data_IF_488616299590
#
_entry.id   IF_488616299590
#
_cell.length_a   1.000
_cell.length_b   1.000
_cell.length_c   1.000
_cell.angle_alpha   90.00
_cell.angle_beta   90.00
_cell.angle_gamma   90.00
#
_symmetry.space_group_name_H-M   'P 1'
#
loop_
_entity.id
_entity.type
_entity.pdbx_description
1 polymer ?
#
# COMPACT_ATOMS: atom_id res chain seq x y z
N UNK A 1 10.86 32.26 -51.76
CA UNK A 1 10.69 32.38 -49.59
C UNK A 1 9.80 31.11 -49.14
N UNK A 2 10.46 29.60 -48.86
CA UNK A 2 9.39 28.74 -48.41
C UNK A 2 9.27 28.85 -46.46
N UNK A 3 8.32 28.83 -45.98
CA UNK A 3 8.11 28.97 -44.62
C UNK A 3 7.68 27.23 -44.82
N UNK A 4 8.83 26.42 -43.53
CA UNK A 4 8.73 25.51 -43.27
C UNK A 4 7.71 25.61 -41.90
N UNK A 5 6.56 25.19 -41.90
CA UNK A 5 6.19 25.01 -40.50
C UNK A 5 6.14 23.74 -40.07
N UNK A 6 7.32 23.79 -39.12
CA UNK A 6 7.12 22.84 -38.37
C UNK A 6 6.25 22.04 -36.83
N UNK A 7 5.13 21.78 -37.89
CA UNK A 7 4.52 21.19 -36.36
C UNK A 7 5.26 20.09 -35.08
N UNK A 8 5.73 20.76 -34.40
CA UNK A 8 6.14 20.05 -33.39
C UNK A 8 5.28 19.17 -32.55
N UNK A 9 5.05 18.19 -33.56
CA UNK A 9 4.37 17.51 -32.44
C UNK A 9 5.02 17.09 -31.27
N UNK A 10 4.42 17.80 -29.94
CA UNK A 10 4.79 16.90 -28.35
C UNK A 10 3.98 15.68 -28.52
N UNK A 11 4.48 14.72 -28.35
CA UNK A 11 3.76 13.64 -27.98
C UNK A 11 4.57 13.43 -26.74
N UNK A 12 3.98 14.34 -25.71
CA UNK A 12 3.74 13.90 -24.40
C UNK A 12 3.31 12.43 -24.16
N UNK A 13 4.52 11.56 -24.27
CA UNK A 13 4.01 10.17 -23.80
C UNK A 13 4.28 10.57 -22.54
N UNK A 14 3.18 10.22 -21.57
CA UNK A 14 2.77 10.36 -20.44
C UNK A 14 3.49 8.91 -19.85
N UNK A 15 3.96 8.70 -18.55
CA UNK A 15 4.68 8.23 -18.72
C UNK A 15 3.91 6.32 -18.38
N UNK A 16 4.58 5.59 -19.32
CA UNK A 16 3.73 4.34 -19.53
C UNK A 16 3.55 3.90 -18.55
N UNK A 17 2.51 3.78 -17.65
CA UNK A 17 2.35 3.67 -16.51
C UNK A 17 2.12 1.52 -16.45
N UNK A 18 2.69 1.19 -16.42
CA UNK A 18 2.76 -0.37 -17.33
C UNK A 18 1.34 -0.60 -16.33
N UNK A 19 0.08 -0.51 -17.28
CA UNK A 19 -1.04 -0.92 -16.82
C UNK A 19 -1.21 -2.65 -16.13
N UNK A 20 -0.49 -2.57 -14.82
CA UNK A 20 -1.32 -4.07 -14.11
C UNK A 20 -2.41 -4.27 -14.56
N UNK A 21 -2.46 -5.05 -15.10
CA UNK A 21 -4.38 -6.02 -15.71
C UNK A 21 -4.07 -7.73 -15.38
N UNK A 22 -4.97 -7.41 -14.51
CA UNK A 22 -5.06 -8.82 -13.86
C UNK A 22 -6.54 -9.56 -14.49
N UNK A 23 -6.34 -10.02 -15.94
CA UNK A 23 -7.94 -10.16 -16.17
C UNK A 23 -8.38 -11.31 -15.71
N UNK A 24 -7.82 -12.57 -14.70
CA UNK A 24 -8.28 -13.40 -14.30
C UNK A 24 -8.79 -13.30 -12.90
N UNK A 25 -9.20 -12.23 -12.26
CA UNK A 25 -9.53 -11.66 -10.92
C UNK A 25 -10.99 -11.75 -11.61
N UNK A 26 -12.10 -12.21 -10.46
CA UNK A 26 -13.63 -12.45 -10.64
C UNK A 26 -13.61 -11.25 -9.98
N UNK A 27 -14.48 -10.87 -10.40
CA UNK A 27 -15.60 -9.68 -9.34
C UNK A 27 -14.29 -8.37 -9.38
N UNK A 28 -13.62 -8.06 -10.30
CA UNK A 28 -12.17 -7.09 -10.14
C UNK A 28 -13.55 -6.12 -9.53
N UNK A 29 -12.26 -4.95 -8.46
CA UNK A 29 -12.49 -4.05 -7.86
C UNK A 29 -11.79 -2.95 -8.06
N UNK A 30 -10.16 -3.61 -8.42
CA UNK A 30 -9.09 -2.87 -8.65
C UNK A 30 -8.71 -3.04 -10.18
N UNK A 31 -9.14 -1.51 -10.63
CA UNK A 31 -8.66 -0.78 -12.06
C UNK A 31 -6.83 -0.72 -12.11
N UNK A 32 -6.04 -1.03 -13.02
CA UNK A 32 -4.56 -1.14 -13.14
C UNK A 32 -4.64 0.46 -12.26
N UNK A 33 -4.60 1.75 -12.52
CA UNK A 33 -4.63 2.83 -11.70
C UNK A 33 -4.55 3.01 -10.24
N UNK A 34 -5.72 2.11 -9.43
CA UNK A 34 -6.10 1.52 -8.53
C UNK A 34 -4.79 0.98 -7.88
N UNK A 35 -4.37 -0.46 -8.45
CA UNK A 35 -3.28 -1.26 -8.36
C UNK A 35 -1.98 -0.30 -8.45
N UNK A 36 -1.86 0.29 -9.25
CA UNK A 36 -0.41 1.33 -9.11
C UNK A 36 -0.32 2.17 -7.94
N UNK A 37 -1.50 2.70 -7.49
CA UNK A 37 -1.78 3.83 -6.62
C UNK A 37 -1.41 3.03 -5.07
N UNK A 38 -2.21 1.70 -5.03
CA UNK A 38 -1.65 1.41 -3.66
C UNK A 38 -0.41 0.44 -3.64
N UNK A 39 0.61 0.32 -4.62
CA UNK A 39 1.76 -0.61 -4.63
C UNK A 39 2.49 1.05 -4.55
N UNK A 40 2.57 1.96 -5.51
CA UNK A 40 3.11 3.01 -5.23
C UNK A 40 3.00 3.59 -3.79
N UNK A 41 1.83 3.61 -3.01
CA UNK A 41 1.36 4.14 -1.57
C UNK A 41 2.53 3.25 -0.78
N UNK A 42 2.55 2.00 -1.01
CA UNK A 42 2.88 0.97 -0.05
C UNK A 42 4.41 1.43 0.05
N UNK A 43 5.28 1.11 -1.48
CA UNK A 43 6.91 1.50 -2.08
C UNK A 43 7.58 2.92 -1.17
N UNK A 44 6.40 4.39 -1.35
CA UNK A 44 6.59 5.66 -0.69
C UNK A 44 6.76 5.62 0.59
N UNK A 45 5.71 4.56 1.43
CA UNK A 45 6.22 4.06 3.23
C UNK A 45 7.55 3.42 3.22
N UNK A 46 7.68 2.19 2.51
CA UNK A 46 8.78 1.60 2.44
C UNK A 46 9.82 2.46 2.57
N UNK A 47 9.95 3.31 1.58
CA UNK A 47 11.42 4.15 0.72
C UNK A 47 11.93 5.22 2.48
N UNK A 48 10.51 5.54 3.05
CA UNK A 48 10.84 6.34 4.43
C UNK A 48 11.37 5.21 5.22
N UNK A 49 11.24 4.17 5.80
CA UNK A 49 11.89 3.32 6.50
C UNK A 49 12.92 2.89 6.03
N UNK A 50 13.40 2.70 4.56
CA UNK A 50 14.82 2.60 4.05
C UNK A 50 15.99 3.69 4.28
N UNK A 51 15.20 4.85 4.24
CA UNK A 51 15.79 6.04 4.47
C UNK A 51 16.14 6.40 5.94
N UNK A 52 15.80 6.30 6.78
CA UNK A 52 15.46 6.12 8.71
C UNK A 52 14.51 7.43 8.73
N UNK A 53 14.07 8.01 8.18
CA UNK A 53 12.96 8.85 7.59
C UNK A 53 11.14 9.00 8.43
N UNK A 54 10.91 7.95 8.75
CA UNK A 54 10.13 7.33 9.49
C UNK A 54 9.91 7.67 11.28
N UNK A 55 9.11 7.98 11.35
CA UNK A 55 8.70 8.21 12.93
C UNK A 55 7.66 7.36 13.73
N UNK A 56 8.43 6.93 14.89
CA UNK A 56 7.02 6.68 16.06
C UNK A 56 6.32 7.30 17.02
N UNK A 57 5.63 6.81 18.17
CA UNK A 57 4.85 7.48 19.10
C UNK A 57 5.89 8.75 19.42
N UNK A 58 5.83 9.54 19.98
CA UNK A 58 6.35 10.89 20.33
C UNK A 58 7.33 11.43 19.08
N UNK A 59 7.11 11.06 17.74
CA UNK A 59 7.24 12.15 16.62
C UNK A 59 9.22 11.56 16.75
N UNK A 60 9.37 10.38 17.28
CA UNK A 60 10.94 10.33 17.60
C UNK A 60 11.28 8.98 16.13
N UNK A 61 12.63 9.27 15.47
CA UNK A 61 13.04 8.84 14.34
C UNK A 61 13.01 7.04 14.71
N UNK A 62 12.42 6.20 13.87
CA UNK A 62 13.10 4.96 13.41
C UNK A 62 14.57 4.86 12.74
N UNK A 63 15.08 3.80 13.24
CA UNK A 63 16.21 3.83 12.69
C UNK A 63 15.94 3.30 11.21
N UNK A 64 17.24 3.08 10.34
CA UNK A 64 17.32 3.33 8.78
C UNK A 64 16.90 1.72 8.54
N UNK A 65 16.15 1.14 7.59
CA UNK A 65 15.75 -0.57 7.52
C UNK A 65 16.79 -1.16 6.43
N UNK A 66 17.62 -2.01 6.62
CA UNK A 66 18.34 -2.92 5.72
C UNK A 66 17.50 -3.30 4.92
N UNK A 67 17.48 -3.92 3.53
CA UNK A 67 16.89 -5.02 2.32
C UNK A 67 15.64 -4.41 2.27
N UNK A 68 14.86 -3.56 2.15
CA UNK A 68 13.87 -3.10 2.32
C UNK A 68 13.59 -2.96 0.64
N UNK A 69 12.25 -4.31 -0.11
CA UNK A 69 12.58 -4.32 -1.31
C UNK A 69 11.45 -3.62 -1.82
N UNK A 70 11.04 -2.92 -2.67
CA UNK A 70 10.08 -2.91 -3.48
C UNK A 70 9.48 -3.39 -3.69
N UNK A 71 7.92 -3.47 -3.78
CA UNK A 71 6.74 -4.32 -3.76
C UNK A 71 5.98 -4.25 -5.29
N UNK A 72 5.83 -5.11 -5.69
CA UNK A 72 5.19 -5.32 -6.51
C UNK A 72 3.57 -5.82 -6.79
N UNK A 73 2.67 -5.29 -7.57
CA UNK A 73 1.58 -6.74 -7.47
C UNK A 73 1.44 -7.44 -7.90
N UNK A 74 1.07 -8.34 -7.06
CA UNK A 74 0.48 -9.43 -7.83
C UNK A 74 -1.24 -10.30 -8.11
N UNK A 75 -1.28 -10.53 -9.07
CA UNK A 75 -2.67 -10.45 -9.44
C UNK A 75 -3.48 -12.08 -9.22
N UNK A 76 -2.78 -12.88 -8.42
CA UNK A 76 -2.79 -13.99 -7.32
C UNK A 76 -3.12 -13.89 -6.15
N UNK A 77 -2.51 -12.73 -5.60
CA UNK A 77 -3.07 -12.33 -4.12
C UNK A 77 -4.30 -10.86 -4.25
N UNK A 78 -4.08 -10.62 -5.29
CA UNK A 78 -5.39 -9.88 -5.37
C UNK A 78 -6.36 -10.65 -5.78
N UNK A 79 -6.65 -12.10 -6.65
CA UNK A 79 -7.56 -12.59 -6.27
C UNK A 79 -8.36 -12.73 -5.09
N UNK A 80 -7.11 -13.70 -4.59
CA UNK A 80 -7.48 -14.45 -2.57
C UNK A 80 -8.09 -13.04 -1.86
N UNK A 81 -7.52 -11.91 -2.04
CA UNK A 81 -7.82 -10.54 -1.10
C UNK A 81 -9.81 -10.30 -1.76
N UNK A 82 -9.50 -10.45 -2.80
CA UNK A 82 -10.97 -10.07 -3.75
C UNK A 82 -12.04 -11.58 -3.09
N UNK A 83 -11.94 -12.30 -3.49
CA UNK A 83 -12.81 -13.64 -2.70
C UNK A 83 -12.95 -13.65 -1.34
N UNK A 84 -11.97 -12.94 -0.99
CA UNK A 84 -12.26 -13.29 0.94
C UNK A 84 -13.46 -11.66 1.33
N UNK A 85 -12.52 -10.37 0.19
CA UNK A 85 -13.42 -9.28 0.26
C UNK A 85 -14.85 -9.27 0.31
N UNK A 86 -15.20 -10.09 -0.76
CA UNK A 86 -16.56 -10.58 -1.14
C UNK A 86 -17.35 -11.38 -0.20
N UNK A 87 -16.76 -11.37 0.54
CA UNK A 87 -18.05 -12.57 1.40
C UNK A 87 -18.73 -11.38 2.71
N UNK A 88 -18.03 -10.00 2.11
CA UNK A 88 -18.41 -8.82 3.44
C UNK A 88 -18.23 -9.26 4.39
N UNK A 89 -17.37 -10.17 5.55
CA UNK A 89 -16.92 -10.13 6.49
C UNK A 89 -15.98 -9.85 7.29
N UNK A 90 -15.89 -8.89 8.09
CA UNK A 90 -14.88 -7.65 8.59
C UNK A 90 -14.14 -8.62 9.79
N UNK A 91 -13.53 -9.78 8.62
CA UNK A 91 -12.27 -10.89 9.90
C UNK A 91 -11.52 -11.47 8.99
N UNK A 92 -10.11 -11.75 9.94
CA UNK A 92 -9.32 -12.22 8.72
C UNK A 92 -9.44 -13.96 7.93
N UNK A 93 -8.85 -14.00 6.98
CA UNK A 93 -8.94 -15.14 6.17
C UNK A 93 -8.60 -16.33 6.83
N UNK A 94 -7.41 -16.10 7.72
CA UNK A 94 -6.50 -17.14 8.57
C UNK A 94 -5.61 -17.68 7.40
N UNK A 95 -5.12 -17.20 6.11
CA UNK A 95 -4.10 -17.75 5.30
C UNK A 95 -3.19 -16.61 4.87
N UNK A 96 -2.08 -16.87 4.94
CA UNK A 96 -0.80 -15.97 4.41
C UNK A 96 -1.30 -14.87 5.60
N UNK A 97 0.23 -13.10 5.12
CA UNK A 97 0.28 -12.06 5.39
C UNK A 97 -1.26 -11.43 4.73
N UNK A 98 -1.70 -10.56 5.79
CA UNK A 98 -3.31 -10.23 5.83
C UNK A 98 -3.42 -8.40 6.50
N UNK A 99 -3.47 -7.56 5.97
CA UNK A 99 -4.15 -6.76 6.59
C UNK A 99 -5.31 -6.41 5.82
N UNK A 100 -6.45 -6.25 6.83
CA UNK A 100 -8.04 -5.70 6.45
C UNK A 100 -8.14 -4.44 6.71
N UNK A 101 -9.05 -3.63 6.60
CA UNK A 101 -9.47 -1.96 6.73
C UNK A 101 -10.99 -1.60 6.16
N UNK A 102 -11.73 -1.29 7.11
CA UNK A 102 -12.77 -1.28 6.90
C UNK A 102 -13.51 0.53 7.23
N UNK A 103 -14.03 1.06 6.53
CA UNK A 103 -14.50 2.46 6.83
C UNK A 103 -16.44 2.63 6.63
N UNK A 104 -16.90 3.08 7.41
CA UNK A 104 -18.50 3.76 7.19
C UNK A 104 -18.61 5.12 6.97
N UNK A 105 -19.53 4.98 5.76
CA UNK A 105 -20.15 6.27 5.41
C UNK A 105 -21.91 6.66 5.16
N UNK A 106 -22.18 7.55 5.37
CA UNK A 106 -23.49 8.01 5.19
C UNK A 106 -23.75 8.41 4.14
N UNK A 107 -22.57 8.96 3.33
CA UNK A 107 -22.86 9.20 1.96
C UNK A 107 -22.55 8.41 0.91
N UNK A 108 -22.39 8.66 -0.14
CA UNK A 108 -21.72 8.13 -1.64
C UNK A 108 -20.61 7.63 -1.88
N UNK A 109 -20.15 5.68 -1.55
CA UNK A 109 -18.64 5.37 -1.23
C UNK A 109 -17.85 6.03 -2.37
N UNK A 110 -16.85 5.88 -1.79
CA UNK A 110 -15.70 6.60 -2.53
C UNK A 110 -15.29 5.64 -3.50
N UNK A 111 -14.16 6.16 -4.54
CA UNK A 111 -13.51 5.48 -5.05
C UNK A 111 -12.96 4.06 -4.49
N UNK A 112 -12.37 2.66 -4.74
CA UNK A 112 -11.47 1.73 -4.52
C UNK A 112 -10.52 2.19 -4.06
N UNK A 113 -9.49 2.76 -5.38
CA UNK A 113 -8.52 3.72 -5.25
C UNK A 113 -8.13 4.46 -4.17
N UNK A 114 -9.28 5.49 -3.60
CA UNK A 114 -9.39 6.17 -2.38
C UNK A 114 -9.23 5.70 -1.01
N UNK A 115 -10.04 4.50 -0.95
CA UNK A 115 -10.32 3.30 -0.35
C UNK A 115 -9.22 2.54 0.17
N UNK A 116 -8.13 1.83 -1.23
CA UNK A 116 -6.93 1.31 -0.62
C UNK A 116 -6.20 2.42 -0.13
N UNK A 117 -6.08 3.52 -0.60
CA UNK A 117 -4.86 5.08 0.09
C UNK A 117 -5.08 4.87 1.72
N UNK A 118 -6.22 5.09 1.75
CA UNK A 118 -6.81 5.22 3.26
C UNK A 118 -6.74 4.32 4.43
N UNK A 119 -6.51 3.10 3.76
CA UNK A 119 -6.42 2.05 4.33
C UNK A 119 -4.95 1.41 4.37
N UNK A 120 -3.97 1.84 3.37
CA UNK A 120 -2.61 2.15 3.54
C UNK A 120 -2.09 3.00 4.77
N UNK A 121 -2.96 4.44 4.72
CA UNK A 121 -2.28 5.38 5.96
C UNK A 121 -3.20 4.69 6.96
N UNK A 122 -3.95 4.18 7.04
CA UNK A 122 -4.41 3.87 8.40
C UNK A 122 -3.70 2.78 9.43
N UNK A 123 -2.92 1.54 8.25
CA UNK A 123 -1.96 0.46 8.66
C UNK A 123 -1.05 1.50 9.25
N UNK A 124 -0.44 2.30 8.12
CA UNK A 124 0.55 2.88 8.54
C UNK A 124 0.65 3.85 9.96
N UNK A 125 -0.15 4.47 10.11
CA UNK A 125 -0.43 5.35 11.42
C UNK A 125 -0.25 4.32 12.91
N UNK A 126 -0.04 3.03 12.65
CA UNK A 126 -0.27 2.01 14.01
C UNK A 126 1.12 2.93 14.09
N UNK A 127 2.44 2.88 13.76
CA UNK A 127 3.78 3.37 13.85
C UNK A 127 3.62 4.49 15.07
N UNK A 128 2.51 5.68 15.09
CA UNK A 128 2.68 6.54 15.77
C UNK A 128 1.99 6.04 17.31
N UNK A 129 1.21 4.51 17.63
CA UNK A 129 0.91 3.76 18.95
C UNK A 129 1.55 3.36 19.44
N UNK A 130 2.98 3.18 18.69
CA UNK A 130 3.82 2.37 19.06
C UNK A 130 5.42 2.54 19.85
N UNK A 131 5.71 2.98 20.62
CA UNK A 131 7.13 2.69 21.48
C UNK A 131 8.59 1.89 20.41
N UNK A 132 8.79 2.35 19.27
CA UNK A 132 9.90 1.47 19.05
C UNK A 132 11.14 1.17 19.32
N UNK A 133 11.45 2.38 20.13
CA UNK A 133 12.81 1.65 20.65
C UNK A 133 12.92 0.76 21.78
N UNK A 134 11.77 -0.15 22.12
CA UNK A 134 11.98 -0.79 22.97
C UNK A 134 11.92 -2.21 22.03
N UNK A 135 12.08 -2.30 20.88
CA UNK A 135 12.08 -3.81 20.03
C UNK A 135 12.98 -3.02 18.88
N UNK A 136 14.45 -2.71 18.79
CA UNK A 136 15.42 -1.81 18.22
C UNK A 136 15.25 -2.88 16.66
N UNK A 137 15.38 -4.05 16.79
CA UNK A 137 14.99 -5.18 15.88
C UNK A 137 13.73 -5.65 14.95
N UNK A 138 12.31 -4.58 15.54
CA UNK A 138 11.48 -4.70 14.92
C UNK A 138 10.95 -5.85 14.61
N UNK A 139 11.22 -6.52 15.57
CA UNK A 139 10.82 -7.79 15.90
C UNK A 139 9.04 -8.30 15.92
N UNK A 140 8.08 -8.85 15.45
CA UNK A 140 6.50 -9.25 15.50
C UNK A 140 6.55 -9.82 17.11
N UNK A 141 5.90 -8.80 18.31
CA UNK A 141 6.18 -9.78 19.20
C UNK A 141 4.20 -9.90 19.67
N UNK A 142 4.19 -10.36 20.77
CA UNK A 142 3.10 -9.80 22.01
C UNK A 142 2.81 -8.23 21.98
N UNK A 143 3.66 -7.44 21.98
CA UNK A 143 3.72 -6.03 22.43
C UNK A 143 3.43 -5.04 20.93
N UNK A 144 3.98 -5.58 20.06
CA UNK A 144 3.92 -5.38 18.30
C UNK A 144 2.26 -5.40 17.73
N UNK A 145 2.43 -7.16 17.84
CA UNK A 145 0.93 -7.35 17.37
C UNK A 145 -0.28 -6.40 17.49
N UNK A 146 -0.36 -6.41 19.10
CA UNK A 146 -1.58 -5.55 18.48
C UNK A 146 -1.60 -4.00 18.84
N UNK A 147 -0.64 -3.26 18.78
CA UNK A 147 -0.46 -2.13 18.80
C UNK A 147 -0.16 -1.55 17.70
N UNK A 148 0.57 -2.39 16.25
CA UNK A 148 0.67 -1.83 15.35
C UNK A 148 1.28 -2.87 14.30
N UNK A 149 0.45 -4.50 14.07
CA UNK A 149 0.20 -5.21 13.18
C UNK A 149 0.18 -4.93 12.15
N UNK A 150 -0.90 -4.21 11.53
CA UNK A 150 -0.92 -4.28 10.11
C UNK A 150 0.39 -2.92 10.03
N UNK A 151 0.76 -2.28 10.43
CA UNK A 151 1.86 -1.28 10.18
C UNK A 151 3.51 -2.57 9.88
N UNK A 152 3.81 -3.16 11.01
CA UNK A 152 4.67 -4.47 10.76
C UNK A 152 4.48 -4.96 9.59
N UNK A 153 3.30 -5.33 9.05
CA UNK A 153 3.20 -6.03 7.94
C UNK A 153 3.61 -5.33 6.79
N UNK A 154 3.32 -3.84 6.52
CA UNK A 154 3.59 -2.68 5.82
C UNK A 154 5.52 -2.82 4.98
N UNK A 155 6.44 -3.13 6.27
CA UNK A 155 7.52 -2.79 6.14
C UNK A 155 8.03 -4.81 5.87
N UNK A 156 7.15 -5.68 6.37
CA UNK A 156 7.68 -7.08 6.39
C UNK A 156 8.30 -7.61 5.15
N UNK A 157 9.15 -8.58 5.15
CA UNK A 157 9.44 -9.56 3.83
C UNK A 157 8.15 -10.45 4.29
N UNK A 158 7.25 -10.73 3.16
CA UNK A 158 6.71 -11.58 2.68
C UNK A 158 7.37 -12.76 1.69
#
# INVERSE_FOLDING_TARGET
>A
MYIVLLAAVVIATAPYVSSIECPNVPNVKFDPESRAAVVDGHNKLRSTIAKGTAVYLGSYPLASGKNIYELSWDCEIEQRAQKWADRCIFEHSGTGGENIFMSFTYGPRGSVKASGISATDAWWSELKKYNASKNPKNVLNNDVFPAAGHWSQVFAFI
#
